data_IF_343893737876
#
_entry.id   IF_343893737876
#
_cell.length_a   1.000
_cell.length_b   1.000
_cell.length_c   1.000
_cell.angle_alpha   90.00
_cell.angle_beta   90.00
_cell.angle_gamma   90.00
#
_symmetry.space_group_name_H-M   'P 1'
#
loop_
_entity.id
_entity.type
_entity.pdbx_description
1 polymer ?
#
# COMPACT_ATOMS: atom_id res chain seq x y z
N UNK A 1 -26.39 -1.50 -19.29
CA UNK A 1 -26.86 -1.09 -18.24
C UNK A 1 -25.83 -0.33 -17.73
N UNK A 2 -26.43 0.86 -17.21
CA UNK A 2 -25.69 2.45 -16.62
C UNK A 2 -24.62 2.28 -15.47
N UNK A 3 -23.86 2.70 -15.38
CA UNK A 3 -23.13 2.88 -14.52
C UNK A 3 -23.64 4.42 -13.52
N UNK A 4 -24.10 4.49 -12.17
CA UNK A 4 -24.62 5.19 -11.60
C UNK A 4 -23.56 6.30 -10.47
N UNK A 5 -24.27 7.09 -10.38
CA UNK A 5 -23.47 8.45 -10.01
C UNK A 5 -23.03 7.36 -8.15
N UNK A 6 -24.18 7.17 -7.54
CA UNK A 6 -24.29 6.64 -6.24
C UNK A 6 -23.68 5.33 -6.17
N UNK A 7 -23.58 4.74 -7.00
CA UNK A 7 -22.95 3.25 -6.69
C UNK A 7 -21.08 3.63 -6.62
N UNK A 8 -20.47 4.70 -7.62
CA UNK A 8 -19.44 4.45 -7.64
C UNK A 8 -18.96 5.04 -6.15
N UNK A 9 -19.47 6.76 -6.14
CA UNK A 9 -19.14 7.44 -4.82
C UNK A 9 -19.63 5.88 -3.03
N UNK A 10 -20.45 5.59 -3.02
CA UNK A 10 -20.82 4.29 -2.03
C UNK A 10 -19.75 3.40 -2.25
N UNK A 11 -19.36 2.78 -3.35
CA UNK A 11 -18.01 1.50 -3.57
C UNK A 11 -16.95 2.48 -3.21
N UNK A 12 -16.20 3.34 -3.37
CA UNK A 12 -15.43 4.20 -3.24
C UNK A 12 -15.25 4.19 -1.61
N UNK A 13 -16.35 4.65 -1.11
CA UNK A 13 -16.35 5.35 0.44
C UNK A 13 -16.70 3.61 1.37
N UNK A 14 -17.30 2.28 0.72
CA UNK A 14 -17.21 1.37 1.41
C UNK A 14 -15.74 0.76 1.45
N UNK A 15 -14.89 0.48 0.05
CA UNK A 15 -13.48 0.64 -0.03
C UNK A 15 -12.85 1.00 1.22
N UNK A 16 -12.08 2.53 1.05
CA UNK A 16 -11.64 3.41 2.47
C UNK A 16 -12.03 2.60 3.53
N UNK A 17 -13.31 1.97 4.08
CA UNK A 17 -13.74 2.27 5.60
C UNK A 17 -12.84 0.86 5.25
N UNK A 18 -12.75 0.01 4.27
CA UNK A 18 -12.89 -2.00 4.77
C UNK A 18 -11.40 -1.93 4.68
N UNK A 19 -10.37 -1.18 3.81
CA UNK A 19 -8.85 -0.94 3.81
C UNK A 19 -8.37 -0.70 5.10
N UNK A 20 -9.61 0.57 5.97
CA UNK A 20 -8.73 0.94 7.32
C UNK A 20 -8.65 0.26 8.44
N UNK A 21 -9.17 -0.87 8.13
CA UNK A 21 -8.97 -2.19 8.84
C UNK A 21 -8.86 -3.59 8.84
N UNK A 22 -8.84 -3.93 7.42
CA UNK A 22 -9.00 -5.45 7.07
C UNK A 22 -7.34 -5.19 6.27
N UNK A 23 -6.80 -5.96 6.39
CA UNK A 23 -5.09 -6.29 5.88
C UNK A 23 -5.56 -7.80 4.69
N UNK A 24 -5.45 -7.85 3.76
CA UNK A 24 -5.25 -8.70 2.68
C UNK A 24 -4.81 -10.25 2.94
N UNK A 25 -5.73 -11.49 3.32
CA UNK A 25 -4.94 -12.33 3.24
C UNK A 25 -3.58 -12.54 2.95
N UNK A 26 -2.68 -12.55 1.94
CA UNK A 26 -1.43 -12.32 1.52
C UNK A 26 -0.84 -11.90 2.46
N UNK A 27 -1.22 -10.75 2.37
CA UNK A 27 -0.41 -9.93 3.35
C UNK A 27 0.04 -10.64 4.87
N UNK A 28 -1.34 -11.31 5.39
CA UNK A 28 -1.46 -11.81 6.83
C UNK A 28 -0.70 -13.00 6.83
N UNK A 29 -0.70 -13.91 5.83
CA UNK A 29 0.22 -15.13 5.91
C UNK A 29 1.70 -14.78 5.44
N UNK A 30 2.16 -13.89 4.66
CA UNK A 30 3.83 -13.08 4.52
C UNK A 30 4.08 -12.89 5.88
N UNK A 31 2.79 -11.57 6.57
CA UNK A 31 3.46 -11.58 7.77
C UNK A 31 3.72 -12.54 9.16
N UNK A 32 2.68 -13.93 8.89
CA UNK A 32 2.68 -15.02 9.52
C UNK A 32 4.15 -15.65 9.40
N UNK A 33 4.43 -16.05 8.23
CA UNK A 33 5.55 -16.27 7.64
C UNK A 33 6.74 -15.70 8.18
N UNK A 34 6.83 -14.67 7.59
CA UNK A 34 8.18 -13.91 8.24
C UNK A 34 8.24 -13.82 9.93
N UNK A 35 6.80 -14.04 10.54
CA UNK A 35 7.15 -14.07 11.81
C UNK A 35 7.86 -15.70 12.27
N UNK A 36 7.55 -16.81 11.81
CA UNK A 36 7.88 -18.15 12.34
C UNK A 36 9.54 -18.20 11.68
N UNK A 37 10.16 -17.32 10.50
CA UNK A 37 11.24 -17.31 10.09
C UNK A 37 12.01 -16.59 10.81
N UNK A 38 11.88 -15.56 12.07
CA UNK A 38 12.56 -14.63 12.55
C UNK A 38 13.20 -15.27 13.78
N UNK A 39 14.39 -14.87 13.95
CA UNK A 39 15.54 -15.54 14.62
C UNK A 39 16.15 -14.51 15.55
N UNK A 40 15.52 -13.25 15.24
CA UNK A 40 15.65 -11.92 16.15
C UNK A 40 14.28 -11.55 17.06
N UNK A 41 14.59 -11.49 18.27
CA UNK A 41 13.85 -11.99 19.30
C UNK A 41 12.72 -10.36 19.09
N UNK A 42 13.60 -9.19 18.78
CA UNK A 42 13.17 -7.96 18.91
C UNK A 42 12.30 -7.90 17.76
N UNK A 43 12.86 -8.40 17.00
CA UNK A 43 12.27 -8.47 15.55
C UNK A 43 10.93 -9.61 15.10
N UNK A 44 10.80 -10.38 15.43
CA UNK A 44 9.61 -11.32 15.87
C UNK A 44 8.71 -10.82 16.80
N UNK A 45 9.06 -10.08 17.73
CA UNK A 45 8.11 -9.38 18.72
C UNK A 45 7.25 -8.23 17.96
N UNK A 46 8.18 -7.53 17.37
CA UNK A 46 7.88 -6.10 16.23
C UNK A 46 6.30 -7.09 14.90
N UNK A 47 6.96 -7.73 14.37
CA UNK A 47 6.27 -8.62 13.75
C UNK A 47 4.91 -8.96 14.32
N UNK A 48 4.63 -9.81 15.67
CA UNK A 48 4.08 -10.27 16.40
C UNK A 48 3.05 -8.86 16.51
N UNK A 49 3.42 -7.68 17.48
CA UNK A 49 2.77 -6.61 17.39
C UNK A 49 1.87 -6.19 16.57
N UNK A 50 2.51 -6.08 14.89
CA UNK A 50 1.84 -5.84 13.73
C UNK A 50 0.26 -6.83 13.50
N UNK A 51 0.62 -7.91 13.33
CA UNK A 51 -0.53 -8.95 13.58
C UNK A 51 -1.65 -9.21 14.27
N UNK A 52 -1.30 -9.19 15.57
CA UNK A 52 -1.98 -9.00 16.96
C UNK A 52 -2.92 -7.29 16.81
N UNK A 53 -2.10 -5.82 16.27
CA UNK A 53 -2.98 -4.74 16.26
C UNK A 53 -3.73 -5.02 14.67
N UNK A 54 -3.54 -6.10 14.04
CA UNK A 54 -4.04 -6.30 12.40
C UNK A 54 -5.33 -7.25 12.76
N UNK A 55 -5.39 -7.92 13.65
CA UNK A 55 -6.63 -8.75 14.34
C UNK A 55 -7.35 -7.80 15.20
N UNK A 56 -6.97 -7.15 15.76
CA UNK A 56 -7.80 -5.90 16.61
C UNK A 56 -8.40 -5.14 15.65
N UNK A 57 -7.96 -4.48 15.00
CA UNK A 57 -8.23 -3.57 13.65
C UNK A 57 -9.46 -4.47 13.20
N UNK A 58 -9.57 -5.36 12.89
CA UNK A 58 -10.36 -5.96 11.66
C UNK A 58 -11.63 -6.58 13.59
N UNK A 59 -11.28 -6.74 13.96
CA UNK A 59 -12.30 -6.78 15.02
C UNK A 59 -13.59 -5.77 15.57
N UNK A 60 -11.78 -4.64 15.69
CA UNK A 60 -12.62 -3.90 16.73
C UNK A 60 -13.79 -2.44 15.41
N UNK A 61 -13.29 -2.73 14.45
CA UNK A 61 -13.36 -2.41 12.88
C UNK A 61 -12.81 -0.81 12.92
N UNK A 62 -11.74 -0.87 13.64
CA UNK A 62 -11.06 0.52 14.33
C UNK A 62 -9.56 0.82 13.26
N UNK A 63 -9.05 2.00 12.48
CA UNK A 63 -7.89 2.06 12.15
C UNK A 63 -6.69 1.46 12.31
N UNK A 64 -6.33 0.46 11.53
CA UNK A 64 -4.87 0.05 11.63
C UNK A 64 -3.54 0.68 12.25
N UNK A 65 -3.50 1.97 11.99
CA UNK A 65 -2.66 2.81 11.90
C UNK A 65 -3.42 4.48 11.93
N UNK A 66 -2.35 4.59 13.00
CA UNK A 66 -2.77 6.52 13.06
C UNK A 66 -2.59 7.31 11.84
N UNK A 67 -2.34 6.85 10.64
CA UNK A 67 -1.80 7.17 9.53
C UNK A 67 -3.00 6.77 8.13
N UNK A 68 -4.61 7.16 8.97
CA UNK A 68 -5.14 6.71 7.41
C UNK A 68 -4.76 6.88 5.70
N UNK A 69 -3.50 7.81 5.65
CA UNK A 69 -3.04 7.52 4.84
C UNK A 69 -3.61 8.87 3.52
N UNK A 70 -2.53 9.26 2.26
CA UNK A 70 -3.81 9.83 1.34
C UNK A 70 -4.34 8.92 0.34
N UNK A 71 -5.15 8.80 0.35
CA UNK A 71 -5.84 7.87 -1.10
C UNK A 71 -5.26 8.40 -2.46
N UNK A 72 -5.01 7.31 -2.91
CA UNK A 72 -4.37 7.19 -4.30
C UNK A 72 -5.77 6.38 -4.78
N UNK A 73 -6.28 6.02 -6.34
CA UNK A 73 -7.21 5.83 -7.15
C UNK A 73 -6.14 5.35 -8.60
N UNK A 74 -6.61 4.06 -8.67
CA UNK A 74 -6.70 3.66 -10.27
C UNK A 74 -7.90 3.52 -10.97
N UNK A 75 -8.23 3.99 -12.08
CA UNK A 75 -9.41 3.80 -12.51
C UNK A 75 -9.33 2.83 -13.83
N UNK A 76 -9.74 2.69 -14.83
CA UNK A 76 -9.88 1.76 -15.96
C UNK A 76 -10.99 1.87 -16.22
N UNK A 77 -11.35 2.77 -17.00
CA UNK A 77 -12.97 3.09 -17.60
C UNK A 77 -13.04 2.11 -18.90
N UNK A 78 -13.68 1.55 -19.03
CA UNK A 78 -14.40 0.43 -20.34
C UNK A 78 -15.09 1.88 -21.24
N UNK A 79 -14.77 1.18 -22.54
CA UNK A 79 -15.04 2.80 -23.37
C UNK A 79 -16.93 2.50 -24.13
N UNK A 80 -17.25 1.26 -23.69
CA UNK A 80 -18.50 0.96 -23.63
C UNK A 80 -19.72 1.19 -22.93
N UNK A 81 -19.06 1.94 -21.50
CA UNK A 81 -19.20 2.50 -20.02
C UNK A 81 -20.25 3.84 -20.52
N UNK A 82 -21.59 3.79 -20.37
CA UNK A 82 -22.81 4.93 -20.57
C UNK A 82 -22.88 5.06 -18.77
N UNK A 83 -23.00 6.23 -18.96
CA UNK A 83 -22.83 6.76 -17.10
C UNK A 83 -24.64 7.37 -16.70
N UNK A 84 -25.16 7.32 -15.53
CA UNK A 84 -25.96 8.15 -14.89
C UNK A 84 -25.36 8.74 -13.99
N UNK A 85 -24.86 9.63 -13.94
CA UNK A 85 -24.25 10.90 -12.71
C UNK A 85 -24.60 12.61 -13.79
N UNK A 86 -24.46 13.29 -12.77
CA UNK A 86 -24.09 14.49 -12.78
C UNK A 86 -22.86 15.32 -12.50
N UNK A 87 -22.36 14.29 -11.79
CA UNK A 87 -20.71 14.51 -11.26
C UNK A 87 -20.15 13.95 -12.26
N UNK A 88 -18.31 14.61 -12.39
CA UNK A 88 -17.41 14.06 -13.29
C UNK A 88 -16.91 12.59 -12.10
N UNK A 89 -16.48 11.62 -12.62
CA UNK A 89 -15.56 10.75 -12.33
C UNK A 89 -14.31 11.05 -10.82
N UNK A 90 -13.83 11.72 -11.37
CA UNK A 90 -13.01 12.62 -10.58
C UNK A 90 -13.78 13.14 -9.54
N UNK A 91 -14.89 14.21 -9.27
CA UNK A 91 -15.94 14.18 -8.25
C UNK A 91 -16.74 13.36 -7.26
N UNK A 92 -16.73 12.37 -8.01
CA UNK A 92 -17.76 10.72 -7.57
C UNK A 92 -16.65 10.37 -6.72
N UNK A 93 -15.61 9.95 -7.03
CA UNK A 93 -14.52 9.27 -6.22
C UNK A 93 -14.03 9.97 -5.01
N UNK A 94 -14.13 11.74 -5.33
CA UNK A 94 -13.19 12.74 -4.22
C UNK A 94 -14.91 12.59 -2.79
N UNK A 95 -16.15 12.83 -3.56
CA UNK A 95 -17.05 12.44 -2.82
C UNK A 95 -17.37 10.91 -1.66
N UNK A 96 -16.78 9.87 -2.40
CA UNK A 96 -16.95 8.95 -1.08
C UNK A 96 -15.77 9.08 -0.78
N UNK A 97 -14.45 9.59 -1.06
CA UNK A 97 -13.27 9.66 -0.28
C UNK A 97 -13.80 10.71 0.91
N UNK A 98 -14.12 12.03 0.58
CA UNK A 98 -15.18 12.56 2.00
C UNK A 98 -15.93 11.53 2.85
N UNK A 99 -16.64 10.88 2.33
CA UNK A 99 -17.66 10.67 3.08
C UNK A 99 -17.09 9.24 3.40
N UNK A 100 -16.20 7.89 3.11
CA UNK A 100 -14.96 7.80 4.27
C UNK A 100 -14.49 8.05 5.20
N UNK A 101 -13.92 9.59 4.97
CA UNK A 101 -13.10 9.71 5.79
C UNK A 101 -14.06 10.39 7.53
N UNK A 102 -15.09 11.25 6.97
CA UNK A 102 -16.23 11.74 7.71
C UNK A 102 -17.32 10.95 8.32
N UNK A 103 -17.13 9.67 8.00
CA UNK A 103 -17.81 8.75 8.70
C UNK A 103 -18.47 8.98 10.06
N UNK A 104 -19.14 8.88 10.75
CA UNK A 104 -20.02 8.95 11.84
C UNK A 104 -18.83 8.09 13.11
N UNK A 105 -19.82 6.47 12.38
CA UNK A 105 -19.10 5.39 13.18
C UNK A 105 -17.81 5.00 13.12
N UNK A 106 -16.88 5.27 11.81
CA UNK A 106 -15.50 5.08 12.08
C UNK A 106 -14.71 6.12 11.46
N UNK A 107 -14.60 7.41 11.84
CA UNK A 107 -13.74 8.43 11.59
C UNK A 107 -12.32 8.08 11.13
N UNK A 108 -11.77 8.77 9.94
CA UNK A 108 -10.80 8.59 9.32
C UNK A 108 -9.40 9.73 9.84
N UNK A 109 -8.26 10.05 9.89
CA UNK A 109 -7.78 11.10 10.14
C UNK A 109 -7.72 11.66 9.01
N UNK A 110 -8.12 12.66 8.40
CA UNK A 110 -8.17 13.36 7.53
C UNK A 110 -6.16 14.50 7.80
N UNK A 111 -5.36 13.98 6.31
CA UNK A 111 -3.94 14.37 6.49
C UNK A 111 -3.52 15.47 5.43
N UNK A 112 -4.54 15.54 4.49
CA UNK A 112 -4.37 16.42 2.94
C UNK A 112 -4.29 18.13 3.53
N UNK A 113 -3.18 19.21 3.04
CA UNK A 113 -2.91 20.05 3.09
C UNK A 113 -3.89 20.85 1.93
N UNK A 114 -4.66 22.00 1.89
CA UNK A 114 -5.05 22.43 0.68
C UNK A 114 -3.97 23.06 0.03
N UNK A 115 -2.90 23.93 1.17
CA UNK A 115 -1.93 25.22 0.56
C UNK A 115 -0.61 24.15 0.56
N UNK A 116 -0.36 23.77 -0.13
CA UNK A 116 1.36 22.84 0.20
C UNK A 116 2.58 23.97 0.20
N UNK A 117 2.05 24.99 0.12
CA UNK A 117 3.52 26.08 -0.49
C UNK A 117 3.95 26.68 1.15
N UNK A 118 2.09 27.28 1.42
CA UNK A 118 2.29 28.51 2.26
C UNK A 118 1.63 28.07 3.81
N UNK A 119 0.16 28.32 3.47
CA UNK A 119 -0.42 28.11 5.10
C UNK A 119 -0.82 26.60 5.35
N UNK A 120 -0.99 25.64 4.44
CA UNK A 120 -0.91 24.21 5.10
C UNK A 120 -2.22 23.71 5.33
N UNK A 121 -2.85 24.42 5.28
CA UNK A 121 -4.64 24.47 5.94
C UNK A 121 -5.30 22.98 6.12
N UNK A 122 -5.44 22.37 6.67
CA UNK A 122 -5.76 21.06 6.86
C UNK A 122 -7.06 20.78 6.00
N UNK A 123 -7.58 19.48 4.92
CA UNK A 123 -8.77 19.86 3.95
C UNK A 123 -10.46 19.14 4.73
N UNK A 124 -9.81 18.44 6.13
CA UNK A 124 -10.48 18.29 7.23
C UNK A 124 -11.67 17.10 6.58
N UNK A 125 -11.31 16.48 5.59
CA UNK A 125 -11.97 15.16 4.91
C UNK A 125 -10.91 14.34 3.94
N UNK A 126 -9.82 14.79 3.67
CA UNK A 126 -8.72 14.30 3.44
C UNK A 126 -8.77 13.96 1.80
N UNK A 127 -10.09 15.02 1.18
CA UNK A 127 -9.29 15.27 -0.43
C UNK A 127 -8.77 16.36 -0.73
N UNK A 128 -8.27 16.32 -1.57
CA UNK A 128 -8.86 15.54 -3.02
C UNK A 128 -8.07 14.43 -2.85
N UNK A 129 -7.77 13.25 -3.60
CA UNK A 129 -7.32 11.85 -4.02
C UNK A 129 -5.97 12.29 -5.06
N UNK A 130 -5.21 11.06 -5.19
CA UNK A 130 -4.12 11.29 -6.05
C UNK A 130 -5.22 10.45 -7.06
N UNK A 131 -5.53 10.21 -8.39
CA UNK A 131 -6.92 9.91 -9.27
C UNK A 131 -5.85 9.50 -10.24
N UNK A 132 -5.58 8.52 -11.07
CA UNK A 132 -4.98 7.65 -12.14
C UNK A 132 -5.93 7.22 -12.92
N UNK A 133 -6.71 7.85 -14.19
CA UNK A 133 -7.45 6.98 -15.03
C UNK A 133 -6.82 6.71 -16.05
N UNK A 134 -7.53 5.84 -17.18
CA UNK A 134 -6.97 5.32 -18.14
C UNK A 134 -8.30 4.42 -18.61
N UNK A 135 -8.90 4.82 -20.31
CA UNK A 135 -9.69 4.16 -20.47
C UNK A 135 -9.29 2.87 -21.52
N UNK A 136 -9.72 1.64 -21.34
CA UNK A 136 -9.74 0.20 -21.84
C UNK A 136 -10.90 -0.02 -22.92
N UNK A 137 -10.85 -1.52 -23.24
CA UNK A 137 -11.87 -2.09 -23.80
C UNK A 137 -12.80 -2.12 -22.99
N UNK A 138 -13.94 -2.80 -23.38
CA UNK A 138 -14.91 -2.91 -22.81
C UNK A 138 -16.25 -2.12 -21.73
N UNK A 139 -16.83 -2.73 -21.13
CA UNK A 139 -18.24 -1.79 -20.73
C UNK A 139 -18.38 -2.05 -19.05
N UNK A 140 -17.11 -1.97 -18.42
CA UNK A 140 -16.85 -2.09 -17.10
C UNK A 140 -16.23 -0.85 -16.42
N UNK A 141 -16.08 -0.70 -15.03
CA UNK A 141 -15.24 0.44 -14.59
C UNK A 141 -14.99 -0.49 -13.33
N UNK A 142 -13.01 -0.41 -13.56
CA UNK A 142 -12.42 -1.11 -12.53
C UNK A 142 -11.12 -0.26 -12.05
N UNK A 143 -11.87 -0.21 -10.03
CA UNK A 143 -11.02 0.55 -9.58
C UNK A 143 -10.27 -0.25 -8.67
N UNK A 144 -8.93 0.46 -8.36
CA UNK A 144 -8.07 -0.07 -7.13
C UNK A 144 -7.84 0.95 -5.99
N UNK A 145 -8.51 1.25 -5.12
CA UNK A 145 -8.70 1.89 -4.26
C UNK A 145 -7.60 1.79 -2.98
N UNK A 146 -6.48 2.62 -2.89
CA UNK A 146 -5.76 2.40 -2.14
C UNK A 146 -5.33 3.74 -0.89
N UNK A 147 -5.09 3.35 0.09
CA UNK A 147 -4.63 4.24 1.15
C UNK A 147 -3.26 4.22 2.17
N UNK A 148 -2.81 5.44 1.11
CA UNK A 148 -1.34 4.72 1.32
C UNK A 148 -0.55 6.28 2.49
N UNK A 149 0.01 5.36 3.49
CA UNK A 149 0.76 6.56 4.44
C UNK A 149 2.23 6.81 3.97
N UNK A 150 2.37 8.19 4.57
CA UNK A 150 3.20 9.12 4.20
C UNK A 150 4.83 9.08 4.51
N UNK A 151 4.62 8.07 5.40
CA UNK A 151 5.99 7.68 6.12
C UNK A 151 6.37 6.66 5.15
N UNK A 152 5.75 6.08 4.34
CA UNK A 152 6.42 4.82 3.35
C UNK A 152 6.33 5.96 1.98
N UNK A 153 5.52 6.95 1.41
CA UNK A 153 5.61 7.27 0.32
C UNK A 153 6.63 8.30 0.03
N UNK A 154 6.60 9.22 1.31
CA UNK A 154 8.50 9.78 1.31
C UNK A 154 9.35 9.31 1.45
N UNK A 155 9.73 7.78 0.99
CA UNK A 155 10.43 7.23 0.71
C UNK A 155 10.83 7.37 -0.18
N UNK A 156 9.73 6.90 -1.03
CA UNK A 156 10.09 6.89 -2.82
C UNK A 156 11.61 7.54 -3.35
N UNK A 157 12.24 6.91 -4.09
CA UNK A 157 13.42 6.79 -4.71
C UNK A 157 13.07 7.04 -6.90
N UNK A 158 14.19 7.67 -7.14
CA UNK A 158 14.22 7.60 -8.43
C UNK A 158 15.29 8.03 -9.22
N UNK A 159 16.17 7.56 -10.18
CA UNK A 159 17.09 7.98 -10.99
C UNK A 159 16.69 7.86 -12.50
N UNK A 160 17.67 8.38 -13.28
CA UNK A 160 17.50 7.77 -14.36
C UNK A 160 18.85 7.21 -14.61
N UNK A 161 19.20 6.09 -14.72
CA UNK A 161 20.68 5.26 -14.85
C UNK A 161 21.23 5.23 -16.47
N UNK A 162 22.37 5.05 -16.24
CA UNK A 162 22.88 4.90 -17.67
C UNK A 162 22.51 3.25 -18.41
N UNK A 163 22.12 3.39 -19.86
CA UNK A 163 22.01 1.32 -20.07
C UNK A 163 22.43 0.65 -19.63
N UNK A 164 23.67 0.64 -19.10
CA UNK A 164 24.61 -0.44 -18.60
C UNK A 164 24.78 -0.39 -17.18
N UNK A 165 24.45 0.43 -16.44
CA UNK A 165 23.64 0.54 -15.23
C UNK A 165 22.91 -0.94 -14.47
N UNK A 166 23.48 -0.97 -13.40
CA UNK A 166 22.95 -2.81 -12.84
C UNK A 166 21.70 -1.63 -11.50
N UNK A 167 20.41 -2.39 -12.19
CA UNK A 167 19.05 -1.68 -11.52
C UNK A 167 19.35 -2.50 -10.14
N UNK A 168 19.45 -3.65 -9.87
CA UNK A 168 19.73 -4.46 -8.64
C UNK A 168 20.92 -3.69 -7.86
N UNK A 169 22.06 -3.49 -8.44
CA UNK A 169 22.68 -2.80 -7.83
C UNK A 169 22.63 -1.11 -7.22
N UNK A 170 21.76 -0.74 -8.10
CA UNK A 170 21.14 0.22 -7.52
C UNK A 170 19.86 0.20 -6.25
N UNK A 171 18.93 -0.69 -6.22
CA UNK A 171 17.98 -1.17 -5.69
C UNK A 171 18.70 -1.07 -3.73
N UNK A 172 19.37 -1.92 -4.27
CA UNK A 172 20.36 -1.76 -2.96
C UNK A 172 21.09 -0.96 -2.46
N UNK A 173 21.93 0.17 -2.64
CA UNK A 173 22.37 1.02 -2.86
C UNK A 173 20.77 2.29 -1.92
N UNK A 174 19.90 2.12 -2.55
CA UNK A 174 18.97 3.11 -2.24
C UNK A 174 18.29 2.80 -0.81
N UNK A 175 17.91 1.02 -0.84
CA UNK A 175 16.90 0.72 0.36
C UNK A 175 17.88 0.76 1.59
N UNK A 176 19.09 0.52 1.99
CA UNK A 176 19.30 1.78 3.38
C UNK A 176 19.04 2.93 3.82
N UNK A 177 18.95 3.92 2.90
CA UNK A 177 18.70 5.13 2.53
C UNK A 177 17.16 5.55 3.26
N UNK A 178 16.53 4.16 2.89
CA UNK A 178 15.33 4.56 3.30
C UNK A 178 14.76 4.63 5.09
N UNK A 179 15.50 3.79 5.57
CA UNK A 179 16.05 3.48 7.22
C UNK A 179 14.76 2.73 7.18
N UNK A 180 14.15 2.88 8.79
CA UNK A 180 13.36 2.32 9.45
C UNK A 180 11.46 3.16 8.98
N UNK A 181 11.45 4.23 8.36
CA UNK A 181 10.74 5.32 8.37
C UNK A 181 9.66 4.77 7.78
N UNK A 182 9.75 3.69 6.97
CA UNK A 182 8.67 3.19 6.43
C UNK A 182 7.93 2.04 6.75
N UNK A 183 8.18 1.72 8.15
CA UNK A 183 7.57 0.53 8.51
C UNK A 183 7.91 -1.10 8.10
N UNK A 184 9.05 -1.17 7.75
CA UNK A 184 9.34 -2.70 7.55
C UNK A 184 8.63 -4.12 8.84
N UNK A 185 8.47 -5.06 7.95
CA UNK A 185 8.29 -5.67 6.87
C UNK A 185 7.36 -5.05 5.74
N UNK A 186 7.66 -5.08 5.02
CA UNK A 186 6.51 -4.75 3.64
C UNK A 186 6.89 -4.67 2.67
N UNK A 187 6.43 -4.40 1.37
CA UNK A 187 6.13 -4.25 -0.14
C UNK A 187 7.18 -3.20 -0.49
N UNK A 188 8.26 -3.79 -1.46
CA UNK A 188 9.26 -3.03 -2.20
C UNK A 188 8.27 -2.81 -3.79
N UNK A 189 8.20 -1.53 -4.32
CA UNK A 189 7.68 -1.62 -5.44
C UNK A 189 8.55 -1.12 -6.34
N UNK A 190 8.72 -1.54 -7.84
CA UNK A 190 9.74 -0.70 -8.69
C UNK A 190 9.41 -0.80 -9.73
N UNK A 191 9.43 0.28 -10.47
CA UNK A 191 9.28 0.40 -12.00
C UNK A 191 10.15 1.06 -12.56
N UNK A 192 10.67 0.17 -14.23
CA UNK A 192 11.41 0.24 -15.09
C UNK A 192 10.96 0.74 -16.20
N UNK A 193 12.13 1.83 -16.73
CA UNK A 193 12.11 2.32 -18.10
C UNK A 193 10.51 3.37 -18.38
N UNK A 194 9.84 3.47 -19.60
CA UNK A 194 9.58 4.38 -19.82
C UNK A 194 10.38 5.75 -19.81
N UNK A 195 9.19 6.81 -19.38
CA UNK A 195 9.55 8.50 -18.72
C UNK A 195 9.91 8.71 -17.06
N UNK A 196 10.09 9.26 -16.50
CA UNK A 196 10.07 9.81 -14.90
C UNK A 196 8.76 9.10 -14.30
N UNK A 197 8.13 9.95 -15.22
CA UNK A 197 6.26 9.88 -14.82
C UNK A 197 5.90 8.55 -14.39
N UNK A 198 6.60 7.59 -15.73
CA UNK A 198 5.89 6.40 -15.51
C UNK A 198 6.66 5.40 -15.36
N UNK A 199 7.83 5.54 -14.61
CA UNK A 199 8.26 4.93 -13.59
C UNK A 199 7.92 5.21 -12.29
N UNK A 200 7.90 5.79 -11.64
CA UNK A 200 6.58 6.29 -10.82
C UNK A 200 5.95 5.60 -10.71
N UNK A 201 4.69 5.81 -11.28
CA UNK A 201 3.24 5.42 -11.61
C UNK A 201 3.86 3.83 -11.47
N UNK A 202 4.40 3.04 -12.20
CA UNK A 202 4.56 1.48 -12.74
C UNK A 202 4.86 1.28 -11.34
N UNK A 203 6.06 1.56 -10.59
CA UNK A 203 6.25 1.16 -9.10
C UNK A 203 5.45 1.48 -8.32
N UNK A 204 4.46 2.92 -8.15
CA UNK A 204 3.44 2.46 -7.12
C UNK A 204 2.18 1.71 -7.63
N UNK A 205 1.75 1.65 -9.41
CA UNK A 205 0.98 0.51 -9.13
C UNK A 205 0.60 -0.93 -9.09
N UNK A 206 2.63 -1.71 -9.46
CA UNK A 206 2.61 -2.98 -9.00
C UNK A 206 3.14 -3.14 -7.27
N UNK A 207 2.45 -1.71 -6.60
CA UNK A 207 2.26 -2.86 -4.53
C UNK A 207 0.80 -2.98 -4.47
N UNK A 208 0.29 -2.63 -5.77
CA UNK A 208 -1.05 -3.17 -5.91
C UNK A 208 -1.64 -4.50 -5.86
N UNK A 209 -0.93 -5.20 -6.68
CA UNK A 209 -0.70 -6.80 -6.74
C UNK A 209 -0.86 -7.54 -5.18
N UNK A 210 -1.28 -8.60 -5.64
CA UNK A 210 -0.99 -9.60 -4.26
C UNK A 210 0.15 -9.95 -3.84
N UNK A 211 0.41 -10.48 -2.70
CA UNK A 211 1.87 -11.08 -2.37
C UNK A 211 1.85 -12.12 -2.54
N UNK A 212 2.68 -12.93 -3.92
CA UNK A 212 2.91 -13.95 -4.54
C UNK A 212 4.12 -14.23 -5.12
N UNK A 213 5.22 -13.77 -3.95
CA UNK A 213 6.57 -14.22 -4.17
C UNK A 213 7.00 -15.92 -3.51
N UNK A 214 6.20 -16.17 -2.97
CA UNK A 214 6.44 -17.87 -2.67
C UNK A 214 5.93 -18.57 -3.35
N UNK A 215 4.67 -18.27 -4.40
CA UNK A 215 4.12 -19.21 -5.21
C UNK A 215 5.47 -18.83 -6.66
N UNK A 216 6.03 -18.41 -6.97
CA UNK A 216 6.97 -17.74 -7.61
C UNK A 216 7.97 -18.72 -7.27
N UNK A 217 8.36 -18.46 -6.13
CA UNK A 217 9.47 -19.73 -5.93
C UNK A 217 9.44 -21.00 -6.06
N UNK A 218 8.05 -21.04 -6.08
CA UNK A 218 7.59 -22.61 -6.08
C UNK A 218 7.26 -23.11 -7.97
N UNK A 219 7.21 -22.06 -8.63
CA UNK A 219 7.08 -22.05 -10.23
C UNK A 219 8.36 -22.81 -10.68
N UNK A 220 8.04 -23.55 -11.49
CA UNK A 220 9.01 -24.64 -12.20
C UNK A 220 9.90 -24.00 -13.47
N UNK A 221 9.58 -22.91 -14.03
CA UNK A 221 10.01 -22.37 -14.90
C UNK A 221 9.44 -20.38 -14.84
N UNK A 222 10.19 -20.07 -13.65
CA UNK A 222 9.70 -18.61 -13.52
C UNK A 222 10.47 -17.56 -14.75
N UNK A 223 9.34 -16.41 -14.89
CA UNK A 223 9.81 -15.83 -16.29
C UNK A 223 11.30 -14.55 -15.65
N UNK A 224 12.18 -14.32 -16.44
CA UNK A 224 13.71 -13.51 -16.11
C UNK A 224 12.96 -12.73 -14.92
N UNK A 225 11.58 -11.60 -15.28
CA UNK A 225 11.34 -10.67 -14.25
C UNK A 225 10.90 -10.90 -12.62
N UNK A 226 10.53 -12.47 -12.93
CA UNK A 226 10.13 -13.10 -11.38
C UNK A 226 11.89 -13.88 -10.57
N UNK A 227 12.66 -14.18 -11.85
CA UNK A 227 13.84 -14.60 -10.63
C UNK A 227 14.92 -13.38 -10.76
N UNK A 228 14.45 -12.03 -11.09
CA UNK A 228 14.67 -10.51 -10.91
C UNK A 228 14.23 -9.93 -9.12
N UNK A 229 13.01 -10.41 -9.17
CA UNK A 229 12.23 -10.45 -7.81
C UNK A 229 12.55 -11.52 -7.03
N UNK A 230 12.80 -12.51 -7.19
CA UNK A 230 13.13 -13.28 -6.11
C UNK A 230 14.65 -13.01 -5.82
N UNK A 231 15.63 -13.07 -7.04
CA UNK A 231 16.95 -12.12 -6.34
C UNK A 231 17.14 -10.95 -5.66
N UNK A 232 16.11 -9.85 -6.02
CA UNK A 232 16.33 -8.66 -5.45
C UNK A 232 15.32 -8.89 -3.81
N UNK A 233 14.45 -9.99 -3.75
CA UNK A 233 13.99 -10.13 -1.95
C UNK A 233 15.02 -10.70 -1.19
N UNK A 234 15.48 -11.65 -1.38
CA UNK A 234 16.84 -12.62 -0.86
C UNK A 234 18.07 -11.27 -0.49
N UNK A 235 18.41 -10.43 -1.29
CA UNK A 235 20.00 -9.76 -1.59
C UNK A 235 19.21 -8.48 -0.44
N UNK A 236 17.71 -8.12 -0.42
CA UNK A 236 17.52 -7.19 0.08
C UNK A 236 17.33 -7.83 1.95
N UNK A 237 16.59 -8.90 2.40
CA UNK A 237 16.60 -9.41 3.54
C UNK A 237 17.92 -9.66 3.62
N UNK A 238 19.21 -9.94 3.02
CA UNK A 238 20.49 -10.25 3.49
C UNK A 238 20.96 -8.72 3.85
N UNK A 239 20.35 -7.64 3.75
CA UNK A 239 21.36 -6.49 4.20
C UNK A 239 20.81 -6.40 5.37
N UNK A 240 20.25 -6.72 6.34
CA UNK A 240 19.89 -7.55 7.86
C UNK A 240 19.01 -5.80 8.47
N UNK A 241 18.31 -5.34 7.97
CA UNK A 241 17.79 -4.21 7.98
C UNK A 241 16.39 -4.93 9.07
N UNK A 242 15.88 -5.91 9.02
CA UNK A 242 14.46 -6.27 9.37
C UNK A 242 13.56 -5.23 9.73
N UNK A 243 12.54 -5.96 10.56
CA UNK A 243 11.70 -5.64 11.07
C UNK A 243 11.66 -4.46 11.77
N UNK A 244 10.92 -3.37 11.70
CA UNK A 244 11.07 -1.53 11.86
C UNK A 244 12.33 -1.52 12.04
N UNK A 245 13.45 -1.97 11.49
CA UNK A 245 14.58 -1.43 11.81
C UNK A 245 15.37 -1.98 12.88
N UNK A 246 14.77 -3.05 13.15
CA UNK A 246 15.67 -3.79 14.62
C UNK A 246 16.39 -4.48 14.18
N UNK A 247 16.91 -5.35 13.10
CA UNK A 247 17.64 -6.34 12.85
C UNK A 247 17.09 -7.54 12.22
N UNK A 248 17.20 -8.45 11.57
CA UNK A 248 16.29 -9.52 11.79
C UNK A 248 16.91 -10.33 9.99
N UNK A 249 15.35 -11.09 9.70
CA UNK A 249 16.02 -11.80 8.68
C UNK A 249 14.04 -11.16 7.80
N UNK A 250 13.42 -10.46 7.95
CA UNK A 250 12.72 -9.89 7.19
C UNK A 250 12.34 -8.35 7.09
N UNK A 251 12.97 -7.97 5.96
CA UNK A 251 12.80 -6.46 5.31
C UNK A 251 11.71 -6.09 4.88
N UNK A 252 11.35 -7.13 4.04
CA UNK A 252 10.32 -7.44 2.62
C UNK A 252 9.60 -8.31 2.90
N UNK A 253 8.30 -8.49 2.27
CA UNK A 253 7.57 -9.37 2.40
C UNK A 253 7.16 -9.86 1.02
N UNK A 254 7.59 -9.06 -0.36
CA UNK A 254 7.48 -9.13 -1.81
C UNK A 254 8.39 -7.88 -2.16
N UNK A 255 9.08 -8.06 -3.15
CA UNK A 255 9.89 -6.81 -4.61
C UNK A 255 8.61 -7.31 -5.59
N UNK A 256 7.83 -6.27 -5.70
CA UNK A 256 7.26 -6.28 -7.79
C UNK A 256 7.92 -5.09 -8.10
N UNK A 257 7.60 -5.43 -9.74
CA UNK A 257 8.69 -4.63 -10.55
C UNK A 257 8.28 -4.99 -11.75
N UNK A 258 7.07 -3.76 -12.53
CA UNK A 258 6.67 -3.35 -13.22
C UNK A 258 7.85 -2.83 -14.62
N UNK A 259 7.83 -3.12 -16.26
CA UNK A 259 8.67 -2.75 -16.95
C UNK A 259 7.61 -1.92 -17.80
N UNK A 260 8.76 -1.09 -18.78
CA UNK A 260 7.78 -0.16 -19.66
C UNK A 260 8.97 -0.11 -21.10
N UNK A 261 8.56 0.28 -22.21
CA UNK A 261 9.82 0.11 -23.12
C UNK A 261 10.07 1.73 -22.71
N UNK A 262 11.52 2.02 -22.82
CA UNK A 262 12.16 3.40 -22.85
C UNK A 262 12.68 3.92 -23.93
N UNK A 263 13.28 4.90 -24.06
CA UNK A 263 14.56 4.87 -25.17
C UNK A 263 15.73 4.74 -24.84
N UNK A 264 16.18 4.34 -25.78
CA UNK A 264 17.61 4.08 -25.39
C UNK A 264 18.43 4.18 -24.83
N UNK A 265 18.56 5.55 -24.69
CA UNK A 265 19.68 6.48 -24.00
C UNK A 265 18.95 7.04 -22.34
N UNK A 266 18.06 6.36 -22.30
CA UNK A 266 17.24 6.24 -20.72
C UNK A 266 16.91 5.45 -20.03
N UNK A 267 17.31 5.24 -18.93
CA UNK A 267 17.07 3.80 -18.34
C UNK A 267 16.36 4.73 -16.80
N UNK A 268 14.82 4.99 -17.00
CA UNK A 268 14.34 5.90 -15.78
C UNK A 268 14.15 4.08 -14.60
N UNK A 269 14.23 4.78 -13.38
CA UNK A 269 14.38 4.01 -12.42
C UNK A 269 13.14 4.33 -10.99
N UNK A 270 12.20 3.79 -10.89
CA UNK A 270 11.75 4.12 -9.20
C UNK A 270 11.46 3.14 -8.38
N UNK A 271 11.61 3.40 -6.73
CA UNK A 271 11.29 2.47 -5.93
C UNK A 271 10.37 3.35 -5.10
N UNK A 272 9.37 2.41 -4.81
CA UNK A 272 8.38 2.82 -3.71
C UNK A 272 7.78 2.06 -2.18
N UNK A 273 8.38 1.90 -1.43
CA UNK A 273 8.04 1.09 -0.88
C UNK A 273 6.37 0.82 0.02
N UNK A 274 5.89 0.26 -0.11
CA UNK A 274 4.56 0.05 1.19
C UNK A 274 5.45 -0.47 2.27
N UNK A 275 4.34 -0.28 3.51
CA UNK A 275 4.57 -0.31 4.93
C UNK A 275 3.68 -1.09 5.33
N UNK A 276 4.17 -1.61 6.16
CA UNK A 276 3.22 -2.96 7.07
C UNK A 276 1.63 -2.16 7.20
N UNK A 277 1.21 -1.08 6.70
CA UNK A 277 -0.25 -0.68 6.86
C UNK A 277 -0.65 -0.92 5.32
N UNK A 278 -0.17 -2.20 4.19
CA UNK A 278 -0.65 -2.23 3.02
C UNK A 278 -1.84 -2.21 3.16
N UNK A 279 -2.82 -1.64 2.47
CA UNK A 279 -4.31 -1.48 2.33
C UNK A 279 -4.48 -0.73 0.66
N UNK A 280 -4.97 -2.01 0.11
CA UNK A 280 -5.76 -1.29 -1.10
C UNK A 280 -6.69 -2.85 -1.35
N UNK A 281 -7.92 -1.88 -2.37
CA UNK A 281 -8.57 -2.93 -2.23
C UNK A 281 -9.41 -2.88 -4.05
N UNK A 282 -9.68 -3.95 -5.05
CA UNK A 282 -9.80 -3.96 -6.32
C UNK A 282 -11.21 -4.30 -6.31
N UNK A 283 -11.96 -3.70 -7.22
CA UNK A 283 -13.30 -3.76 -7.51
C UNK A 283 -13.42 -3.34 -8.82
N UNK A 284 -15.05 -4.06 -9.02
CA UNK A 284 -15.69 -3.70 -10.56
C UNK A 284 -16.67 -2.74 -10.56
N UNK A 285 -17.38 -2.02 -11.56
CA UNK A 285 -19.00 -1.88 -11.54
C UNK A 285 -19.13 -1.69 -13.11
N UNK A 286 -20.06 -2.57 -13.53
CA UNK A 286 -20.75 -3.29 -14.20
C UNK A 286 -22.78 -2.22 -14.77
N UNK A 287 -22.86 -2.01 -13.43
CA UNK A 287 -23.99 -1.03 -13.65
C UNK A 287 -25.13 -2.06 -12.78
N UNK A 288 -24.59 -2.99 -11.75
CA UNK A 288 -26.16 -4.00 -11.16
C UNK A 288 -25.78 -3.13 -9.75
N UNK A 289 -25.13 -2.37 -9.14
CA UNK A 289 -25.68 -2.23 -8.16
C UNK A 289 -24.27 -1.40 -7.29
N UNK A 290 -23.89 -1.52 -6.16
CA UNK A 290 -22.19 -1.39 -5.08
C UNK A 290 -21.71 -2.26 -5.13
N UNK A 291 -20.36 -2.18 -5.69
CA UNK A 291 -19.78 -3.45 -5.51
C UNK A 291 -19.66 -3.91 -4.00
N UNK A 292 -19.75 -5.29 -4.59
CA UNK A 292 -19.60 -6.28 -3.49
C UNK A 292 -18.07 -6.22 -2.91
N UNK A 293 -17.78 -6.20 -1.76
CA UNK A 293 -16.45 -6.57 -0.74
C UNK A 293 -16.16 -8.00 -0.86
N UNK A 294 -14.92 -8.01 -0.34
CA UNK A 294 -14.54 -9.49 -0.32
C UNK A 294 -15.21 -9.54 1.00
N UNK A 295 -15.66 -11.34 0.93
CA UNK A 295 -15.44 -11.71 2.77
C UNK A 295 -14.32 -11.78 3.90
N UNK A 296 -14.55 -11.54 4.75
CA UNK A 296 -13.44 -12.03 5.69
C UNK A 296 -13.44 -12.91 6.74
N UNK A 297 -12.26 -14.04 6.09
CA UNK A 297 -12.12 -15.33 7.00
C UNK A 297 -11.11 -14.85 8.03
N UNK A 298 -11.85 -14.67 9.19
CA UNK A 298 -11.26 -14.25 10.45
C UNK A 298 -10.00 -15.40 10.72
N UNK A 299 -10.31 -17.01 10.59
CA UNK A 299 -9.37 -18.05 10.39
C UNK A 299 -7.82 -17.39 9.79
N UNK A 300 -7.97 -16.52 9.18
CA UNK A 300 -6.29 -16.36 8.82
C UNK A 300 -5.36 -15.69 9.68
N UNK A 301 -6.35 -14.74 10.82
CA UNK A 301 -5.06 -14.59 11.68
C UNK A 301 -4.33 -15.14 12.94
N UNK A 302 -3.36 -15.27 12.85
CA UNK A 302 -2.54 -16.39 13.64
C UNK A 302 -3.28 -16.08 15.40
N UNK A 303 -3.17 -17.15 16.36
CA UNK A 303 -3.01 -16.93 17.63
C UNK A 303 -1.98 -16.48 18.17
N UNK A 304 -2.11 -14.97 18.52
CA UNK A 304 -0.52 -14.78 18.67
C UNK A 304 -1.25 -13.64 20.42
N UNK A 305 -0.71 -13.76 21.56
CA UNK A 305 -0.78 -13.10 22.98
C UNK A 305 0.71 -12.38 22.98
N UNK A 306 0.50 -10.95 23.52
CA UNK A 306 1.47 -10.57 24.17
C UNK A 306 1.67 -10.84 25.43
N UNK A 307 3.23 -11.06 25.94
CA UNK A 307 3.33 -11.52 26.92
C UNK A 307 4.02 -10.31 27.48
N UNK A 308 2.43 -9.72 28.17
CA UNK A 308 3.10 -7.79 29.12
C UNK A 308 3.82 -8.33 30.03
N UNK A 309 4.11 -9.92 30.86
CA UNK A 309 5.13 -9.93 32.35
C UNK A 309 5.95 -9.05 32.04
N UNK A 310 6.93 -8.77 31.03
CA UNK A 310 8.11 -8.12 31.29
C UNK A 310 7.79 -6.62 31.18
N UNK A 311 7.04 -6.12 30.75
CA UNK A 311 6.86 -5.12 30.33
C UNK A 311 6.67 -3.86 31.59
N UNK A 312 7.65 -3.02 32.13
CA UNK A 312 7.48 -2.24 33.21
C UNK A 312 6.79 -1.31 32.81
N UNK A 313 5.07 -0.93 33.41
CA UNK A 313 4.61 0.20 33.08
C UNK A 313 5.02 1.36 33.76
N UNK A 314 5.71 1.97 31.92
CA UNK A 314 6.23 3.06 32.63
C UNK A 314 5.23 4.27 33.13
N UNK A 315 5.04 4.99 34.28
CA UNK A 315 4.36 6.16 34.37
C UNK A 315 4.44 7.21 33.89
N UNK A 316 4.03 7.82 32.64
CA UNK A 316 3.81 8.82 31.73
C UNK A 316 3.58 10.29 33.01
N UNK A 317 4.68 10.58 33.86
CA UNK A 317 4.82 11.86 34.61
C UNK A 317 4.44 12.92 33.31
N UNK A 318 3.69 14.10 33.73
CA UNK A 318 3.19 15.16 32.32
C UNK A 318 4.75 15.66 32.31
N UNK A 319 4.85 15.84 31.10
CA UNK A 319 6.07 16.63 31.08
C UNK A 319 5.36 18.08 29.81
N UNK A 320 4.24 18.92 30.01
CA UNK A 320 3.54 20.02 29.05
C UNK A 320 5.04 21.18 29.27
N UNK A 321 5.79 20.62 28.58
CA UNK A 321 6.88 22.00 28.48
C UNK A 321 6.46 22.15 26.80
N UNK A 322 6.52 23.47 26.41
CA UNK A 322 6.37 24.17 24.65
C UNK A 322 7.68 23.53 23.74
N UNK A 323 7.35 23.46 23.08
CA UNK A 323 7.85 24.36 21.77
C UNK A 323 7.01 24.09 20.64
#
# INVERSE_FOLDING_TARGET
MKIQQKHVIESVANALQYISYYHSPDFIQAMVSAHEKETHQSAKNAIAQILINSKMSAIGQRPMCQDTGIVNVFVEVGMDVVWEADLSLEDMINEGVRQAFTNKNNPLRASIVKDPLFSRTNTKDNTPAVIHMKVVLGNKVDFIVAAKGCGSENKAKFAVLQPDDNVTDWVLKMIPTMGAGWCPPGVIGIGVGGSAEKAMLMAKESLMESIDIQDIAQKPNPSHLEKLRLELMEKINNLGIGAQGLGGVSTVLDVKIKDYPSHAASQAVAIIPNCAATRHLHFSLDGLGVAQLPAVDMSVYPDLEMDTSSTRKSTLIHSTKHR
#
